data_IF_681720662705
#
_entry.id   IF_681720662705
#
_cell.length_a   1.000
_cell.length_b   1.000
_cell.length_c   1.000
_cell.angle_alpha   90.00
_cell.angle_beta   90.00
_cell.angle_gamma   90.00
#
_symmetry.space_group_name_H-M   'P 1'
#
loop_
_entity.id
_entity.type
_entity.pdbx_description
1 polymer ?
#
# COMPACT_ATOMS: atom_id res chain seq x y z
N UNK A 1 17.32 -2.28 -2.20
CA UNK A 1 16.00 -2.41 -2.62
C UNK A 1 15.38 -2.09 -1.01
N UNK A 2 14.40 -0.77 -0.60
CA UNK A 2 13.76 -0.91 0.55
C UNK A 2 12.05 -1.39 -0.03
N UNK A 3 12.26 -2.96 0.02
CA UNK A 3 10.76 -3.48 -0.39
C UNK A 3 10.51 -3.65 1.25
N UNK A 4 10.54 -2.42 1.75
CA UNK A 4 10.31 -2.48 3.42
C UNK A 4 9.95 -1.22 3.83
N UNK A 5 8.88 -1.05 4.49
CA UNK A 5 8.82 0.09 5.09
C UNK A 5 9.98 0.52 6.43
N UNK A 6 10.83 -0.05 6.40
CA UNK A 6 12.06 0.04 7.18
C UNK A 6 12.44 1.44 7.84
N UNK A 7 12.84 1.58 8.76
CA UNK A 7 13.01 2.96 9.70
C UNK A 7 14.65 3.05 9.81
N UNK A 8 15.70 2.20 8.90
CA UNK A 8 16.75 2.00 8.42
C UNK A 8 17.55 3.33 8.15
N UNK A 9 16.83 3.84 7.44
CA UNK A 9 17.48 5.34 7.10
C UNK A 9 17.33 6.33 7.40
N UNK A 10 16.84 6.36 9.04
CA UNK A 10 17.27 7.27 10.03
C UNK A 10 18.01 7.48 10.76
N UNK A 11 18.96 6.40 11.05
CA UNK A 11 20.29 6.06 11.47
C UNK A 11 21.87 5.66 11.39
N UNK A 12 21.74 5.50 9.65
CA UNK A 12 22.98 4.91 8.93
C UNK A 12 22.80 5.60 7.41
N UNK A 13 23.81 6.37 7.52
CA UNK A 13 23.94 7.10 5.88
C UNK A 13 24.71 6.08 5.12
N UNK A 14 24.24 4.46 5.02
CA UNK A 14 24.99 3.47 3.90
C UNK A 14 24.26 3.39 2.79
N UNK A 15 24.87 4.57 1.69
CA UNK A 15 24.16 4.07 0.04
C UNK A 15 24.33 3.04 -0.80
N UNK A 16 23.05 1.77 -0.63
CA UNK A 16 23.30 0.90 -1.27
C UNK A 16 22.41 1.00 -2.61
N UNK A 17 23.34 1.31 -3.52
CA UNK A 17 23.26 1.24 -5.44
C UNK A 17 22.13 -0.31 -5.38
N UNK A 18 21.21 -0.04 -6.22
CA UNK A 18 20.07 -0.82 -6.80
C UNK A 18 20.47 -0.97 -8.19
N UNK A 19 20.42 -2.18 -8.59
CA UNK A 19 20.85 -2.28 -9.99
C UNK A 19 19.13 -2.31 -10.76
N UNK A 20 19.15 -1.22 -11.78
CA UNK A 20 18.74 -0.82 -12.33
C UNK A 20 17.29 -1.78 -13.01
N UNK A 21 17.92 -2.86 -13.55
CA UNK A 21 17.21 -4.39 -13.55
C UNK A 21 15.81 -4.28 -13.13
N UNK A 22 16.15 -3.80 -11.29
CA UNK A 22 14.54 -4.12 -10.18
C UNK A 22 13.46 -2.99 -10.51
N UNK A 23 14.24 -2.25 -11.43
CA UNK A 23 12.68 -0.93 -11.07
C UNK A 23 12.00 -1.77 -12.97
N UNK A 24 11.91 -2.36 -13.41
CA UNK A 24 11.60 -3.24 -14.24
C UNK A 24 11.30 -4.61 -14.16
N UNK A 25 9.95 -4.94 -14.89
CA UNK A 25 9.35 -6.34 -14.91
C UNK A 25 9.98 -7.00 -16.20
N UNK A 26 10.22 -6.33 -16.55
CA UNK A 26 10.19 -7.22 -18.51
C UNK A 26 11.41 -7.87 -18.15
N UNK A 27 11.89 -7.83 -17.71
CA UNK A 27 13.18 -9.14 -17.51
C UNK A 27 12.54 -10.55 -17.16
N UNK A 28 11.50 -10.34 -17.07
CA UNK A 28 10.49 -11.67 -16.50
C UNK A 28 9.52 -11.89 -17.80
N UNK A 29 9.86 -10.57 -18.88
CA UNK A 29 8.72 -10.94 -20.17
C UNK A 29 8.84 -12.55 -21.33
N UNK A 30 10.28 -12.67 -21.33
CA UNK A 30 10.76 -14.23 -21.93
C UNK A 30 9.89 -15.28 -21.02
N UNK A 31 9.36 -15.10 -19.30
CA UNK A 31 8.73 -16.02 -18.81
C UNK A 31 7.57 -16.72 -19.09
N UNK A 32 6.98 -17.26 -19.90
CA UNK A 32 5.32 -17.70 -19.63
C UNK A 32 4.89 -17.66 -18.05
N UNK A 33 5.85 -18.17 -16.87
CA UNK A 33 5.44 -17.97 -15.54
C UNK A 33 5.09 -16.52 -14.93
N UNK A 34 5.33 -15.44 -15.62
CA UNK A 34 5.16 -13.91 -15.11
C UNK A 34 3.98 -14.15 -14.66
N UNK A 35 2.64 -14.58 -15.45
CA UNK A 35 1.37 -14.47 -14.93
C UNK A 35 1.28 -15.11 -13.55
N UNK A 36 1.81 -16.29 -13.64
CA UNK A 36 2.01 -17.13 -12.40
C UNK A 36 2.72 -16.65 -10.82
N UNK A 37 3.91 -16.03 -11.28
CA UNK A 37 4.30 -15.50 -10.14
C UNK A 37 3.54 -14.40 -9.03
N UNK A 38 2.89 -13.67 -9.91
CA UNK A 38 1.96 -12.17 -8.86
C UNK A 38 0.90 -12.85 -9.09
N UNK A 39 0.39 -13.37 -10.00
CA UNK A 39 -1.17 -14.14 -9.33
C UNK A 39 -2.45 -13.42 -9.80
N UNK A 40 -2.27 -11.59 -9.65
CA UNK A 40 -3.20 -10.68 -10.05
C UNK A 40 -1.92 -9.30 -10.40
N UNK A 41 -2.72 -8.33 -10.77
CA UNK A 41 -2.33 -6.74 -11.03
C UNK A 41 -1.17 -6.65 -11.89
N UNK A 42 -0.86 -7.43 -12.44
CA UNK A 42 0.64 -7.50 -13.19
C UNK A 42 1.40 -5.85 -12.90
N UNK A 43 0.42 -4.94 -13.99
CA UNK A 43 0.90 -3.32 -14.14
C UNK A 43 0.13 -2.82 -13.06
N UNK A 44 -0.05 -2.88 -12.47
CA UNK A 44 -0.12 -2.28 -10.88
C UNK A 44 0.98 -2.60 -10.14
N UNK A 45 2.00 -3.82 -10.09
CA UNK A 45 2.52 -4.11 -9.72
C UNK A 45 4.09 -3.25 -10.45
N UNK A 46 3.75 -3.21 -11.60
CA UNK A 46 5.18 -2.43 -12.58
C UNK A 46 4.93 -1.05 -12.55
N UNK A 47 3.61 -0.26 -11.68
CA UNK A 47 3.70 0.78 -11.17
C UNK A 47 4.41 1.42 -10.10
N UNK A 48 4.10 0.29 -8.86
CA UNK A 48 5.21 0.31 -8.04
C UNK A 48 6.49 0.72 -7.63
N UNK A 49 7.35 0.83 -8.58
CA UNK A 49 8.59 1.18 -8.69
C UNK A 49 8.31 3.18 -8.66
N UNK A 50 7.42 2.96 -9.55
CA UNK A 50 7.68 4.96 -10.00
C UNK A 50 6.66 5.55 -9.13
N UNK A 51 5.54 5.24 -8.58
CA UNK A 51 4.95 5.43 -7.06
C UNK A 51 5.83 5.94 -6.09
N UNK A 52 6.58 4.65 -5.79
CA UNK A 52 7.75 4.92 -4.56
C UNK A 52 8.68 5.85 -4.75
N UNK A 53 9.28 6.26 -5.99
CA UNK A 53 9.88 7.46 -6.21
C UNK A 53 9.55 8.37 -5.90
N UNK A 54 8.25 8.39 -6.57
CA UNK A 54 7.51 10.11 -6.80
C UNK A 54 7.25 10.06 -4.78
N UNK A 55 7.08 9.56 -4.07
CA UNK A 55 6.90 9.39 -2.80
C UNK A 55 8.60 10.06 -2.36
N UNK A 56 9.23 9.03 -1.89
CA UNK A 56 10.53 9.80 -2.05
C UNK A 56 11.62 11.09 -2.38
N UNK A 57 10.67 11.29 -3.69
CA UNK A 57 11.41 12.43 -3.96
C UNK A 57 10.90 13.53 -3.70
N UNK A 58 9.13 13.64 -3.27
CA UNK A 58 8.51 14.62 -2.79
C UNK A 58 9.08 14.71 -0.77
N UNK A 59 8.92 13.13 -0.31
CA UNK A 59 9.64 13.58 0.95
C UNK A 59 10.64 14.44 1.25
N UNK A 60 11.81 14.07 -0.44
CA UNK A 60 13.01 14.80 -0.11
C UNK A 60 12.91 16.03 -0.13
N UNK A 61 12.23 16.58 -0.97
CA UNK A 61 11.43 18.16 -1.18
C UNK A 61 11.19 18.67 0.18
N UNK A 62 10.29 18.39 0.98
CA UNK A 62 9.82 18.39 2.17
C UNK A 62 11.30 18.64 3.17
N UNK A 63 11.45 17.90 3.30
CA UNK A 63 13.17 17.36 4.26
C UNK A 63 13.87 19.14 3.67
N UNK A 64 14.26 19.14 2.65
CA UNK A 64 15.38 20.18 1.95
C UNK A 64 14.13 22.03 2.47
N UNK A 65 12.81 21.48 2.51
CA UNK A 65 12.18 23.03 2.77
C UNK A 65 11.71 23.39 1.72
N UNK A 66 12.01 22.91 0.78
CA UNK A 66 11.67 23.21 -0.93
C UNK A 66 10.09 23.28 -0.83
N UNK A 67 9.61 23.98 -1.85
CA UNK A 67 8.04 23.64 -1.99
C UNK A 67 7.69 22.72 -3.32
N UNK A 68 6.25 22.55 -3.38
CA UNK A 68 5.70 21.49 -4.33
C UNK A 68 6.29 21.90 -5.69
N UNK A 69 7.05 20.30 -6.54
CA UNK A 69 7.46 20.90 -7.68
C UNK A 69 6.55 20.70 -8.53
N UNK A 70 6.13 21.23 -9.51
CA UNK A 70 5.57 21.12 -10.62
C UNK A 70 5.45 19.90 -11.50
N UNK A 71 6.95 19.13 -11.55
CA UNK A 71 7.11 18.30 -12.10
C UNK A 71 6.83 16.74 -11.87
N UNK A 72 7.03 16.98 -9.91
CA UNK A 72 6.39 16.18 -9.27
C UNK A 72 4.50 15.99 -9.08
N UNK A 73 4.38 17.31 -8.92
CA UNK A 73 2.95 17.37 -9.16
C UNK A 73 1.87 16.77 -10.66
N UNK A 74 2.90 17.28 -11.42
CA UNK A 74 1.87 16.44 -13.02
C UNK A 74 2.36 15.34 -12.73
N UNK A 75 3.48 14.61 -12.26
CA UNK A 75 3.25 12.95 -12.04
C UNK A 75 2.53 12.16 -11.17
N UNK A 76 1.99 13.18 -10.36
CA UNK A 76 1.27 12.48 -9.06
C UNK A 76 -0.17 12.13 -10.18
N UNK A 77 -0.99 13.64 -10.09
CA UNK A 77 -1.92 13.70 -11.20
C UNK A 77 -1.95 12.73 -12.14
N UNK A 78 -0.70 12.56 -13.49
CA UNK A 78 -1.15 11.51 -14.12
C UNK A 78 -1.38 9.87 -13.67
N UNK A 79 -0.38 9.73 -12.30
CA UNK A 79 -0.37 8.59 -11.55
C UNK A 79 -1.79 7.88 -11.05
N UNK A 80 -2.52 8.99 -10.18
CA UNK A 80 -3.54 9.03 -9.45
C UNK A 80 -4.82 8.58 -10.72
N UNK A 81 -4.72 9.44 -12.16
CA UNK A 81 -5.92 9.23 -12.74
C UNK A 81 -5.49 7.73 -13.64
N UNK A 82 -4.14 7.46 -13.87
CA UNK A 82 -4.01 5.94 -14.72
C UNK A 82 -4.12 5.09 -13.57
N UNK A 83 -4.35 4.89 -12.12
CA UNK A 83 -4.53 4.15 -11.18
C UNK A 83 -6.32 3.91 -11.30
N UNK A 84 -6.98 5.43 -11.26
CA UNK A 84 -8.32 5.38 -11.70
C UNK A 84 -9.09 4.97 -12.65
N UNK A 85 -8.68 5.14 -13.78
CA UNK A 85 -8.53 4.68 -15.16
C UNK A 85 -8.69 3.04 -15.00
N UNK A 86 -7.75 2.50 -14.45
CA UNK A 86 -7.44 1.26 -14.14
C UNK A 86 -8.72 -0.14 -14.47
N UNK A 87 -8.39 -0.32 -15.47
CA UNK A 87 -9.61 -1.59 -15.38
C UNK A 87 -9.02 -2.92 -15.33
N UNK A 88 -10.05 -3.67 -14.40
CA UNK A 88 -9.61 -4.67 -13.19
C UNK A 88 -9.98 -5.78 -14.24
N UNK A 89 -10.45 -5.75 -15.31
CA UNK A 89 -10.78 -7.13 -15.99
C UNK A 89 -10.19 -7.48 -17.26
N UNK A 90 -9.62 -6.17 -17.55
CA UNK A 90 -8.34 -6.31 -18.87
C UNK A 90 -7.01 -7.16 -18.40
N UNK A 91 -6.23 -6.95 -17.90
CA UNK A 91 -4.91 -7.75 -17.73
C UNK A 91 -4.83 -9.42 -18.48
N UNK A 92 -6.08 -9.97 -18.23
CA UNK A 92 -5.75 -11.46 -18.21
C UNK A 92 -6.51 -11.76 -19.61
N UNK A 93 -5.48 -11.33 -21.05
CA UNK A 93 -6.31 -11.75 -22.31
C UNK A 93 -5.98 -13.46 -22.30
N UNK A 94 -5.42 -14.04 -21.57
CA UNK A 94 -5.00 -15.46 -21.64
C UNK A 94 -5.87 -16.54 -20.80
N UNK A 95 -7.03 -16.00 -20.02
CA UNK A 95 -7.55 -16.62 -19.30
C UNK A 95 -8.89 -16.09 -19.28
N UNK A 96 -10.50 -16.83 -19.93
CA UNK A 96 -11.63 -16.53 -20.13
C UNK A 96 -12.65 -15.44 -19.33
N UNK A 97 -12.89 -16.20 -18.35
CA UNK A 97 -12.58 -15.10 -16.78
C UNK A 97 -11.70 -14.93 -15.78
N UNK A 98 -11.29 -13.69 -15.33
CA UNK A 98 -10.71 -13.50 -14.13
C UNK A 98 -11.41 -13.85 -12.86
N UNK A 99 -11.00 -14.90 -11.99
CA UNK A 99 -11.69 -15.20 -10.78
C UNK A 99 -11.78 -14.00 -9.97
N UNK A 100 -13.05 -14.23 -9.08
CA UNK A 100 -14.08 -13.16 -8.32
C UNK A 100 -12.59 -12.50 -7.62
N UNK A 101 -11.24 -13.62 -6.68
CA UNK A 101 -10.63 -13.47 -5.97
C UNK A 101 -9.44 -12.50 -6.35
N UNK A 102 -9.27 -13.02 -7.87
CA UNK A 102 -8.24 -11.84 -8.41
C UNK A 102 -8.79 -10.41 -8.66
N UNK A 103 -9.49 -10.45 -9.33
CA UNK A 103 -10.06 -8.62 -9.43
C UNK A 103 -10.73 -8.07 -8.46
N UNK A 104 -10.91 -8.88 -7.18
CA UNK A 104 -11.12 -8.68 -5.68
C UNK A 104 -9.55 -8.04 -5.06
N UNK A 105 -8.48 -8.81 -4.98
CA UNK A 105 -7.03 -8.73 -4.93
C UNK A 105 -6.36 -7.19 -5.39
N UNK A 106 -6.77 -7.42 -7.09
CA UNK A 106 -6.45 -6.24 -7.73
C UNK A 106 -6.91 -5.04 -7.31
N UNK A 107 -8.07 -4.66 -7.02
CA UNK A 107 -8.87 -3.66 -6.59
C UNK A 107 -9.07 -3.28 -5.04
N UNK A 108 -8.17 -3.94 -3.96
CA UNK A 108 -7.86 -3.78 -3.05
C UNK A 108 -6.29 -3.09 -2.96
N UNK A 109 -5.19 -3.37 -4.06
CA UNK A 109 -4.20 -2.92 -4.43
C UNK A 109 -4.05 -1.85 -5.12
N UNK A 110 -4.95 -1.21 -5.98
CA UNK A 110 -5.34 -0.32 -6.80
C UNK A 110 -5.46 0.69 -5.81
N UNK A 111 -6.37 0.53 -5.17
CA UNK A 111 -6.95 1.81 -4.13
C UNK A 111 -6.10 1.99 -2.74
N UNK A 112 -5.17 1.12 -2.77
CA UNK A 112 -4.01 1.38 -1.57
C UNK A 112 -2.96 1.78 -2.11
N UNK A 113 -2.97 1.81 -3.21
CA UNK A 113 -1.47 2.36 -4.56
C UNK A 113 -1.99 4.42 -4.23
N UNK A 114 -3.46 4.00 -4.73
CA UNK A 114 -4.00 5.18 -4.83
C UNK A 114 -4.08 6.32 -3.14
N UNK A 115 -3.97 5.81 -2.35
CA UNK A 115 -4.00 6.01 -0.60
C UNK A 115 -2.31 6.59 -0.50
N UNK A 116 -1.39 5.36 -0.66
CA UNK A 116 -0.22 5.69 -0.65
C UNK A 116 0.75 6.55 -1.42
N UNK A 117 -0.05 7.36 -2.74
CA UNK A 117 0.30 8.27 -3.39
C UNK A 117 -0.06 9.45 -3.02
N UNK A 118 -1.43 9.61 -2.46
CA UNK A 118 -1.92 10.81 -1.88
C UNK A 118 -1.09 11.26 -0.80
N UNK A 119 -0.18 10.10 -0.10
CA UNK A 119 0.53 10.27 1.30
C UNK A 119 2.10 11.20 0.88
N UNK A 120 1.75 11.35 -0.50
CA UNK A 120 3.49 12.08 -1.05
C UNK A 120 3.01 13.38 -0.79
N UNK A 121 1.60 13.85 -1.19
CA UNK A 121 1.10 14.98 -1.17
C UNK A 121 0.07 16.00 -0.08
N UNK A 122 -0.23 15.22 0.84
CA UNK A 122 -1.09 15.62 1.60
C UNK A 122 -0.61 14.98 3.43
N UNK A 123 0.50 15.54 3.59
CA UNK A 123 0.90 15.12 5.15
C UNK A 123 0.05 14.93 5.93
N UNK A 124 -0.84 15.50 6.00
CA UNK A 124 -2.13 15.48 6.92
C UNK A 124 -3.19 15.12 6.35
N UNK A 125 -3.44 14.00 5.89
CA UNK A 125 -5.10 13.61 5.28
C UNK A 125 -6.08 14.46 5.78
N UNK A 126 -5.99 14.26 7.14
CA UNK A 126 -7.64 14.52 7.73
C UNK A 126 -7.60 16.25 7.54
N UNK A 127 -7.02 16.89 7.42
CA UNK A 127 -7.13 18.11 7.17
C UNK A 127 -7.68 18.71 6.05
N UNK A 128 -7.70 17.79 5.22
CA UNK A 128 -8.20 17.93 3.56
C UNK A 128 -10.03 17.03 3.49
N UNK A 129 -11.15 17.60 4.07
CA UNK A 129 -12.22 17.18 4.00
C UNK A 129 -12.78 16.41 2.82
N UNK A 130 -12.44 17.00 1.51
CA UNK A 130 -12.51 16.40 0.45
C UNK A 130 -11.59 14.78 0.30
N UNK A 131 -10.56 15.15 0.74
CA UNK A 131 -9.64 13.62 0.70
C UNK A 131 -9.91 13.22 1.87
N UNK A 132 -10.17 13.13 3.30
CA UNK A 132 -10.99 12.52 4.25
C UNK A 132 -12.02 11.63 3.17
N UNK A 133 -13.28 11.86 2.41
CA UNK A 133 -14.33 12.15 2.16
C UNK A 133 -13.73 10.31 0.96
N UNK A 134 -12.95 10.98 0.10
CA UNK A 134 -12.29 10.21 -0.79
C UNK A 134 -11.68 8.61 -0.15
N UNK A 135 -11.49 8.79 0.61
CA UNK A 135 -10.22 7.89 1.72
C UNK A 135 -11.58 6.71 2.25
N UNK A 136 -12.22 7.11 3.26
CA UNK A 136 -13.69 6.64 3.07
C UNK A 136 -14.11 5.78 1.99
N UNK A 137 -14.41 6.11 1.12
CA UNK A 137 -15.28 6.48 0.37
C UNK A 137 -14.35 4.73 -0.82
N UNK A 138 -13.46 4.93 -0.27
CA UNK A 138 -12.22 3.61 -1.05
C UNK A 138 -12.10 2.36 -0.06
N UNK A 139 -11.96 3.53 1.34
CA UNK A 139 -12.18 2.05 2.36
C UNK A 139 -13.57 0.98 2.11
N UNK A 140 -14.42 1.86 2.21
CA UNK A 140 -16.03 1.09 1.75
C UNK A 140 -16.49 0.30 0.85
N UNK A 141 -15.46 0.87 -0.58
CA UNK A 141 -15.78 0.04 -1.69
C UNK A 141 -14.60 -1.24 -1.75
N UNK A 142 -13.39 -1.64 -1.25
CA UNK A 142 -12.59 -2.06 -0.66
C UNK A 142 -13.54 -3.20 0.40
N UNK A 143 -14.11 -2.95 1.29
CA UNK A 143 -14.64 -3.92 2.15
C UNK A 143 -14.65 -5.02 2.10
N UNK A 144 -16.12 -5.15 1.22
CA UNK A 144 -16.38 -6.72 0.58
C UNK A 144 -15.17 -7.47 0.55
N UNK A 145 -14.62 -7.11 -0.30
CA UNK A 145 -13.12 -7.82 -0.67
C UNK A 145 -12.20 -8.25 0.42
N UNK A 146 -12.17 -6.98 1.08
CA UNK A 146 -11.29 -7.41 2.50
C UNK A 146 -11.91 -8.61 3.30
N UNK A 147 -13.22 -8.81 3.48
CA UNK A 147 -13.78 -9.76 3.83
C UNK A 147 -13.89 -11.13 3.61
N UNK A 148 -13.87 -11.14 2.39
CA UNK A 148 -13.57 -11.91 1.43
C UNK A 148 -12.78 -12.89 1.58
N UNK A 149 -11.39 -12.13 1.20
CA UNK A 149 -10.30 -12.66 0.89
C UNK A 149 -8.99 -12.88 2.00
N UNK A 150 -9.27 -11.99 3.29
CA UNK A 150 -8.19 -11.67 4.53
C UNK A 150 -9.35 -12.94 5.36
N UNK A 151 -10.04 -12.23 5.69
CA UNK A 151 -11.08 -13.64 6.96
C UNK A 151 -11.22 -14.96 6.51
N UNK A 152 -11.15 -14.64 4.83
CA UNK A 152 -11.45 -16.33 4.30
C UNK A 152 -9.87 -17.06 4.08
N UNK A 153 -9.55 -18.50 3.23
CA UNK A 153 -8.33 -19.03 3.30
C UNK A 153 -7.95 -18.26 2.24
N UNK A 154 -7.73 -17.53 1.86
CA UNK A 154 -7.35 -17.12 0.17
C UNK A 154 -5.92 -17.27 0.07
N UNK A 155 -5.18 -17.82 -1.00
CA UNK A 155 -3.74 -17.79 -1.00
C UNK A 155 -3.59 -15.70 -1.51
N UNK A 156 -3.99 -15.28 -1.66
CA UNK A 156 -3.53 -14.03 -1.86
C UNK A 156 -3.24 -12.74 -0.79
N UNK A 157 -3.69 -13.59 0.53
CA UNK A 157 -3.85 -13.30 2.03
C UNK A 157 -2.62 -12.22 2.00
N UNK A 158 -1.40 -12.90 1.88
CA UNK A 158 0.11 -12.46 1.94
C UNK A 158 0.58 -11.50 1.31
N UNK A 159 0.15 -11.20 -0.09
CA UNK A 159 0.53 -10.55 -0.69
C UNK A 159 -0.52 -9.27 -0.57
N UNK A 160 -1.55 -9.30 -0.02
CA UNK A 160 -2.72 -8.47 -0.03
C UNK A 160 -2.50 -7.50 2.06
N UNK A 161 -1.14 -8.23 2.25
CA UNK A 161 -0.79 -7.58 3.47
C UNK A 161 -0.52 -6.13 3.64
N UNK A 162 0.50 -6.05 2.79
CA UNK A 162 1.22 -4.09 2.59
C UNK A 162 -0.32 -3.12 1.91
N UNK A 163 -1.33 -3.46 0.80
CA UNK A 163 -2.05 -3.03 0.78
C UNK A 163 -3.31 -2.75 2.22
N UNK A 164 -3.42 -4.02 2.83
CA UNK A 164 -4.85 -4.25 3.99
C UNK A 164 -3.72 -3.01 5.05
N UNK A 165 -2.15 -2.94 4.96
CA UNK A 165 -2.06 -2.27 6.28
C UNK A 165 -2.24 -0.53 5.85
N UNK A 166 -1.78 -0.24 4.42
CA UNK A 166 -2.32 1.30 3.79
C UNK A 166 -3.64 1.50 4.21
N UNK A 167 -4.13 0.69 3.38
CA UNK A 167 -5.75 1.08 3.82
C UNK A 167 -6.31 0.78 5.19
N UNK A 168 -6.15 0.23 6.22
CA UNK A 168 -6.00 0.34 7.62
C UNK A 168 -6.04 1.11 8.84
N UNK A 169 -4.61 1.93 8.14
CA UNK A 169 -3.75 3.21 8.53
C UNK A 169 -4.70 4.28 8.41
N UNK A 170 -5.86 4.58 7.24
CA UNK A 170 -6.73 5.23 7.09
C UNK A 170 -7.88 5.45 7.38
N UNK A 171 -8.21 3.90 8.34
CA UNK A 171 -9.89 4.00 8.66
C UNK A 171 -9.83 4.21 10.49
N UNK A 172 -11.07 5.13 10.64
CA UNK A 172 -11.41 5.92 11.23
C UNK A 172 -12.65 5.75 11.85
N UNK A 173 -13.95 4.80 11.23
CA UNK A 173 -14.70 4.67 11.62
C UNK A 173 -14.69 2.73 12.17
N UNK A 174 -15.82 2.58 13.14
CA UNK A 174 -15.00 1.49 14.42
C UNK A 174 -15.36 0.61 13.32
N UNK A 175 -16.64 0.45 12.78
CA UNK A 175 -16.89 -0.70 11.96
C UNK A 175 -15.59 -1.18 10.52
N UNK A 176 -14.87 -0.54 10.42
CA UNK A 176 -13.81 -0.52 9.60
C UNK A 176 -12.87 -1.24 10.27
N UNK A 177 -12.51 -0.75 11.64
CA UNK A 177 -11.22 -0.92 12.42
C UNK A 177 -11.53 -2.55 12.78
N UNK A 178 -12.81 -2.53 13.47
CA UNK A 178 -13.41 -4.11 13.22
C UNK A 178 -13.39 -4.93 12.32
N UNK A 179 -13.18 -4.45 11.16
CA UNK A 179 -12.84 -5.58 9.89
C UNK A 179 -11.28 -5.76 9.48
N UNK A 180 -10.96 -4.49 9.75
CA UNK A 180 -9.49 -4.70 9.57
C UNK A 180 -9.05 -5.51 10.55
N UNK A 181 -8.91 -5.67 11.88
CA UNK A 181 -8.56 -6.01 13.09
C UNK A 181 -9.05 -7.58 12.90
N UNK A 182 -10.08 -7.95 13.09
CA UNK A 182 -10.45 -9.39 12.24
C UNK A 182 -9.81 -10.14 11.10
N UNK A 183 -9.87 -9.03 9.83
CA UNK A 183 -8.94 -9.95 9.33
C UNK A 183 -7.38 -9.49 9.41
N UNK A 184 -6.30 -8.52 9.45
CA UNK A 184 -5.09 -9.14 10.28
C UNK A 184 -4.80 -10.05 11.37
N UNK A 185 -5.50 -9.64 12.41
CA UNK A 185 -5.62 -10.83 13.54
C UNK A 185 -5.98 -12.19 13.79
N UNK A 186 -7.28 -11.98 12.43
CA UNK A 186 -7.48 -13.88 12.47
C UNK A 186 -6.91 -14.59 12.46
N UNK A 187 -6.82 -15.79 13.22
CA UNK A 187 -6.41 -17.00 13.21
C UNK A 187 -4.84 -16.90 13.58
N UNK A 188 -4.76 -16.72 15.23
CA UNK A 188 -3.66 -16.98 15.69
C UNK A 188 -2.44 -17.96 15.97
N UNK A 189 -3.23 -19.34 15.55
CA UNK A 189 -2.08 -19.63 15.48
C UNK A 189 -1.36 -20.17 14.19
N UNK A 190 -1.65 -20.04 12.91
CA UNK A 190 -0.61 -20.10 11.67
C UNK A 190 -0.76 -18.94 10.87
N UNK A 191 -0.70 -17.46 11.56
CA UNK A 191 -0.30 -16.49 10.97
C UNK A 191 1.06 -16.36 10.71
N UNK A 192 1.44 -15.87 9.60
CA UNK A 192 2.85 -15.57 9.50
C UNK A 192 3.04 -14.46 10.36
N UNK A 193 4.74 -14.04 10.94
CA UNK A 193 5.26 -13.23 11.98
C UNK A 193 4.74 -11.74 10.81
N UNK A 194 5.01 -11.64 10.06
CA UNK A 194 4.87 -10.45 8.99
C UNK A 194 3.66 -9.87 9.29
N UNK A 195 2.19 -10.79 9.09
CA UNK A 195 0.66 -10.33 9.60
C UNK A 195 0.10 -10.08 10.57
N UNK A 196 0.92 -10.38 12.00
CA UNK A 196 1.22 -10.42 12.87
C UNK A 196 1.77 -9.07 13.47
N UNK A 197 3.05 -8.37 13.07
CA UNK A 197 3.61 -7.32 13.02
C UNK A 197 3.03 -6.17 12.14
N UNK A 198 2.05 -6.34 11.37
CA UNK A 198 1.20 -5.29 10.40
C UNK A 198 0.01 -5.36 11.44
N UNK A 199 -0.47 -6.04 11.88
CA UNK A 199 -1.69 -5.96 12.99
C UNK A 199 -1.15 -5.06 13.95
N UNK A 200 -0.19 -5.40 14.92
CA UNK A 200 0.32 -4.66 15.73
C UNK A 200 1.04 -3.22 15.60
N UNK A 201 1.17 -3.16 14.43
CA UNK A 201 1.71 -1.74 13.96
C UNK A 201 0.29 -0.81 13.96
N UNK A 202 -0.49 -1.92 13.27
CA UNK A 202 -2.16 -0.80 12.67
C UNK A 202 -2.74 -0.77 14.19
N UNK A 203 -2.30 -1.52 15.02
CA UNK A 203 -3.26 -1.33 16.65
C UNK A 203 -2.79 -0.33 17.70
N UNK A 204 -1.26 -0.34 17.33
CA UNK A 204 -1.09 0.87 18.03
C UNK A 204 -1.15 2.30 17.09
N UNK A 205 -1.53 2.19 15.91
CA UNK A 205 -1.89 3.39 15.17
C UNK A 205 -3.14 3.93 15.69
N UNK A 206 -4.21 3.19 15.72
CA UNK A 206 -5.44 3.62 16.29
C UNK A 206 -5.53 3.84 17.52
N UNK A 207 -4.58 3.38 18.52
CA UNK A 207 -4.57 4.12 20.16
C UNK A 207 -3.99 5.31 20.29
N UNK A 208 -3.24 5.73 18.85
CA UNK A 208 -2.15 6.95 19.23
C UNK A 208 -2.74 8.36 19.13
N UNK A 209 -3.01 8.92 20.01
CA UNK A 209 -3.76 9.98 20.52
C UNK A 209 -3.06 11.58 19.13
N UNK A 210 -2.10 10.83 18.48
CA UNK A 210 -1.43 12.35 18.24
C UNK A 210 -1.83 12.03 16.72
N UNK A 211 -2.46 12.83 15.97
CA UNK A 211 -3.38 13.09 14.59
C UNK A 211 -1.83 12.65 13.64
N UNK A 212 -0.78 12.99 13.67
CA UNK A 212 0.45 12.29 13.12
C UNK A 212 0.44 10.32 13.09
N UNK A 213 -0.20 9.91 13.78
CA UNK A 213 -0.45 8.28 13.35
C UNK A 213 -1.12 8.37 12.41
N UNK A 214 -1.78 8.83 11.61
CA UNK A 214 -3.12 8.84 10.95
C UNK A 214 -2.09 8.81 9.20
N UNK A 215 -3.17 7.60 8.85
CA UNK A 215 -2.69 7.44 7.57
C UNK A 215 -1.09 6.59 7.08
N UNK A 216 -0.59 6.39 5.96
CA UNK A 216 0.98 5.91 5.31
C UNK A 216 1.77 6.56 6.40
N UNK A 217 2.53 7.54 6.12
CA UNK A 217 2.96 8.07 7.08
C UNK A 217 2.66 8.27 8.30
N UNK A 218 1.80 8.05 9.01
CA UNK A 218 1.59 7.35 10.21
C UNK A 218 2.01 5.83 10.83
N UNK A 219 2.08 5.15 9.32
CA UNK A 219 2.80 4.32 9.83
C UNK A 219 4.60 4.27 9.93
N UNK A 220 4.58 4.59 9.48
CA UNK A 220 5.98 5.28 9.72
C UNK A 220 6.58 5.97 11.36
N UNK A 221 5.64 6.65 11.72
CA UNK A 221 5.72 7.39 12.73
C UNK A 221 5.51 6.64 13.85
N UNK A 222 4.38 5.59 13.70
CA UNK A 222 4.19 4.45 15.22
C UNK A 222 5.40 3.62 15.01
N UNK A 223 6.11 3.03 13.89
CA UNK A 223 6.88 2.36 13.62
C UNK A 223 8.08 2.77 14.61
N UNK A 224 8.99 3.78 14.25
CA UNK A 224 9.79 4.79 14.66
C UNK A 224 9.51 4.93 16.29
N UNK A 225 8.21 5.27 16.52
CA UNK A 225 8.34 5.44 17.88
C UNK A 225 8.17 4.48 19.12
N UNK A 226 8.13 3.33 18.60
CA UNK A 226 8.02 2.28 19.26
C UNK A 226 8.86 0.94 18.91
N UNK A 227 10.03 1.44 17.84
CA UNK A 227 11.43 0.83 17.30
C UNK A 227 10.67 -0.36 17.03
N UNK A 228 9.81 -0.23 15.57
CA UNK A 228 9.53 -1.82 14.92
C UNK A 228 9.95 -1.27 13.59
N UNK A 229 11.28 -2.14 13.45
CA UNK A 229 11.55 -2.46 12.11
C UNK A 229 10.66 -3.46 11.06
N UNK A 230 10.36 -3.06 10.09
CA UNK A 230 9.44 -4.21 9.65
C UNK A 230 9.12 -3.78 8.12
N UNK A 231 9.55 -4.95 6.99
CA UNK A 231 8.63 -4.70 5.81
C UNK A 231 7.78 -5.75 5.70
N UNK A 232 7.09 -5.01 4.64
CA UNK A 232 6.00 -5.75 4.32
C UNK A 232 5.88 -5.76 3.07
N UNK A 233 5.65 -7.22 2.27
CA UNK A 233 5.89 -7.61 0.50
C UNK A 233 4.50 -8.28 0.62
#
# INVERSE_FOLDING_TARGET
MKLALSPRNMLREEHVEINPSVHSLDILDGYKSRGYLLGFGKSLFAMIPQIHQLVEARQEEEKLGLGDSAALRKQYEYLVAKLDAFDLYREDLDNPRPGQERVSSTMIYQNALIVYLHSAFCPNMLSDVGLAVELDERIDKTMPAFMTLFVGDSPYRRMLLWPGVIMASCAQREEHIRIFRTGLVGRAERTPGAVKTGARIVSLLWKDPDPRAFGPRGLSYVMTKHDISFGLC
#
